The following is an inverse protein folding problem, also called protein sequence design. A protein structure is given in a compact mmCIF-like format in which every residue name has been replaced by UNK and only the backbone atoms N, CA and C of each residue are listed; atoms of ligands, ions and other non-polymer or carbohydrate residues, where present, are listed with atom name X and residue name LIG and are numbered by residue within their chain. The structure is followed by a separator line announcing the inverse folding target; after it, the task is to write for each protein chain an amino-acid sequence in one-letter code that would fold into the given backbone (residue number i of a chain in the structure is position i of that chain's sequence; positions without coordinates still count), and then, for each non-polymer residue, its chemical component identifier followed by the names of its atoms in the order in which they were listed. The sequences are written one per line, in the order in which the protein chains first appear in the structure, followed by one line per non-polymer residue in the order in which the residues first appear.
data_IF_186840679613
#
_entry.id   IF_186840679613
#
_cell.length_a   1.000
_cell.length_b   1.000
_cell.length_c   1.000
_cell.angle_alpha   90.00
_cell.angle_beta   90.00
_cell.angle_gamma   90.00
#
_symmetry.space_group_name_H-M   'P 1'
#
loop_
_entity.id
_entity.type
_entity.pdbx_description
1 polymer ?
#
# COMPACT_ATOMS: atom_id res chain seq x y z
N UNK A 1 23.08 20.39 23.96
CA UNK A 1 21.95 19.32 23.32
C UNK A 1 21.39 19.41 22.13
N UNK A 2 22.08 19.35 21.25
CA UNK A 2 21.58 19.67 19.87
C UNK A 2 20.51 18.50 19.55
N UNK A 3 19.19 18.49 19.84
CA UNK A 3 18.00 17.58 19.01
C UNK A 3 18.00 17.74 18.11
N UNK A 4 18.93 17.19 17.02
CA UNK A 4 18.63 17.13 15.11
C UNK A 4 17.50 16.07 14.97
N UNK A 5 16.59 16.77 15.44
CA UNK A 5 15.13 16.26 14.88
C UNK A 5 15.20 15.92 13.27
N UNK A 6 15.72 14.50 13.06
CA UNK A 6 16.33 14.15 11.75
C UNK A 6 14.97 14.20 10.81
N UNK A 7 14.10 14.74 10.10
CA UNK A 7 13.65 14.56 9.04
C UNK A 7 13.01 13.17 9.00
N UNK A 8 12.03 12.30 9.01
CA UNK A 8 11.50 11.22 8.63
C UNK A 8 12.00 10.71 7.26
N UNK A 9 12.70 10.85 6.62
CA UNK A 9 12.96 10.50 5.18
C UNK A 9 12.79 8.90 5.05
N UNK A 10 12.14 8.31 4.86
CA UNK A 10 11.58 7.41 4.53
C UNK A 10 10.03 6.49 4.32
N UNK A 11 9.61 5.99 3.72
CA UNK A 11 8.38 5.18 3.22
C UNK A 11 8.06 4.36 4.92
N UNK A 12 8.23 4.92 6.08
CA UNK A 12 7.58 4.34 7.25
C UNK A 12 6.41 4.86 7.14
N UNK A 13 5.17 4.29 5.86
CA UNK A 13 3.53 4.18 6.78
C UNK A 13 4.08 3.21 7.82
N UNK A 14 2.90 4.05 9.06
CA UNK A 14 3.14 3.56 10.08
C UNK A 14 1.52 3.05 10.53
N UNK A 15 0.82 3.31 9.37
CA UNK A 15 -0.82 2.81 9.44
C UNK A 15 -1.20 1.49 8.04
N UNK A 16 -2.13 1.07 8.92
CA UNK A 16 -2.61 0.19 8.06
C UNK A 16 -2.77 0.61 6.76
N UNK A 17 -3.27 0.13 5.60
CA UNK A 17 -3.83 0.34 4.18
C UNK A 17 -5.43 0.34 4.13
N UNK A 18 -5.64 1.75 4.20
CA UNK A 18 -7.33 2.10 4.35
C UNK A 18 -7.83 1.98 3.83
N UNK A 19 -9.76 2.63 3.77
CA UNK A 19 -10.31 3.15 2.44
C UNK A 19 -9.50 4.33 1.56
N UNK A 20 -8.82 5.66 2.60
CA UNK A 20 -8.68 6.31 1.86
C UNK A 20 -7.43 6.22 0.77
N UNK A 21 -6.52 5.26 1.31
CA UNK A 21 -5.79 4.91 0.35
C UNK A 21 -6.05 3.90 -0.65
N UNK A 22 -6.98 3.02 -0.90
CA UNK A 22 -7.88 2.41 -1.60
C UNK A 22 -8.61 3.18 -2.65
N UNK A 23 -9.09 4.60 -2.07
CA UNK A 23 -9.59 5.12 -3.26
C UNK A 23 -8.58 6.08 -4.08
N UNK A 24 -7.22 6.14 -3.39
CA UNK A 24 -6.15 6.80 -4.19
C UNK A 24 -5.61 5.68 -5.11
N UNK A 25 -5.61 4.73 -4.53
CA UNK A 25 -5.51 3.45 -5.54
C UNK A 25 -6.34 3.37 -7.06
N UNK A 26 -7.46 3.19 -6.76
CA UNK A 26 -8.45 2.96 -7.77
C UNK A 26 -8.43 4.24 -8.59
N UNK A 27 -8.23 5.71 -8.25
CA UNK A 27 -8.23 6.98 -9.09
C UNK A 27 -6.73 7.12 -9.91
N UNK A 28 -5.41 5.85 -9.21
CA UNK A 28 -4.42 5.62 -9.81
C UNK A 28 -4.30 5.02 -10.94
N UNK A 29 -5.16 3.36 -11.05
CA UNK A 29 -5.55 2.95 -12.15
C UNK A 29 -5.64 3.63 -13.45
N UNK A 30 -6.38 5.06 -13.49
CA UNK A 30 -6.79 5.70 -14.72
C UNK A 30 -5.62 6.14 -15.86
N UNK A 31 -4.49 5.81 -14.96
CA UNK A 31 -3.54 6.96 -15.31
C UNK A 31 -2.65 5.48 -16.04
N UNK A 32 -2.47 4.38 -16.02
CA UNK A 32 -2.30 3.54 -16.21
C UNK A 32 -3.01 2.23 -17.54
N UNK A 33 -2.33 2.82 -18.61
CA UNK A 33 -2.65 1.96 -20.20
C UNK A 33 -3.13 0.39 -19.73
N UNK A 34 -4.31 0.47 -20.14
CA UNK A 34 -4.44 -1.39 -20.37
C UNK A 34 -5.16 -1.56 -19.01
N UNK A 35 -5.65 -0.62 -17.98
CA UNK A 35 -6.04 -0.95 -16.93
C UNK A 35 -7.79 -1.01 -17.27
N UNK A 36 -8.93 -1.77 -16.29
CA UNK A 36 -9.88 -1.89 -16.43
C UNK A 36 -10.68 -1.37 -15.20
N UNK A 37 -11.86 -1.32 -14.76
CA UNK A 37 -12.33 -1.42 -13.66
C UNK A 37 -12.50 -2.62 -12.94
N UNK A 38 -12.89 -3.70 -13.74
CA UNK A 38 -12.26 -5.37 -13.18
C UNK A 38 -10.92 -5.70 -13.19
N UNK A 39 -9.78 -5.01 -13.74
CA UNK A 39 -8.44 -5.36 -12.99
C UNK A 39 -8.38 -5.81 -11.60
N UNK A 40 -7.73 -6.58 -11.45
CA UNK A 40 -7.25 -7.11 -10.08
C UNK A 40 -6.55 -6.20 -9.26
N UNK A 41 -6.65 -5.74 -7.78
CA UNK A 41 -5.76 -4.93 -7.06
C UNK A 41 -5.16 -5.25 -6.10
N UNK A 42 -3.83 -5.50 -5.86
CA UNK A 42 -3.12 -6.20 -4.87
C UNK A 42 -2.19 -4.89 -4.08
N UNK A 43 -2.44 -4.88 -2.42
CA UNK A 43 -1.82 -4.37 -2.00
C UNK A 43 -0.42 -4.76 -1.32
N UNK A 44 1.02 -4.48 -1.28
CA UNK A 44 1.90 -4.77 -0.73
C UNK A 44 1.88 -3.55 0.63
N UNK A 45 1.52 -4.77 1.82
CA UNK A 45 1.89 -3.30 3.04
C UNK A 45 2.39 -3.66 3.75
N UNK A 46 3.41 -3.45 4.45
CA UNK A 46 3.54 -3.82 6.68
C UNK A 46 3.62 -3.84 7.54
N UNK A 47 2.04 -3.02 7.14
CA UNK A 47 1.34 -2.36 8.38
C UNK A 47 -0.19 -3.03 8.46
N UNK A 48 -0.10 -4.09 7.32
CA UNK A 48 -1.34 -4.57 7.35
C UNK A 48 -2.39 -4.16 6.49
N UNK A 49 -3.34 -4.10 6.79
CA UNK A 49 -4.75 -3.66 5.75
C UNK A 49 -6.03 -3.66 6.80
N UNK A 50 -6.36 -2.43 6.25
CA UNK A 50 -8.01 -2.00 7.00
C UNK A 50 -8.93 -3.27 6.95
N UNK A 51 -9.70 -3.99 7.42
CA UNK A 51 -10.83 -4.77 7.29
C UNK A 51 -12.10 -4.68 6.40
N UNK A 52 -12.74 -5.13 4.82
CA UNK A 52 -13.69 -4.82 4.17
C UNK A 52 -13.02 -4.51 2.88
N UNK A 53 -11.60 -4.31 2.70
CA UNK A 53 -11.34 -3.51 1.22
C UNK A 53 -11.33 -4.51 -0.01
N UNK A 54 -12.05 -4.20 -1.35
CA UNK A 54 -12.07 -5.05 -2.29
C UNK A 54 -10.54 -5.16 -2.97
N UNK A 55 -10.20 -5.62 -2.24
CA UNK A 55 -8.79 -6.71 -3.00
C UNK A 55 -8.51 -7.78 -3.32
N UNK A 56 -8.11 -7.94 -4.82
CA UNK A 56 -7.91 -9.51 -4.89
C UNK A 56 -6.73 -10.34 -3.81
N UNK A 57 -6.01 -9.63 -3.68
CA UNK A 57 -4.44 -10.03 -2.66
C UNK A 57 -3.48 -8.85 -1.92
N UNK A 58 -3.47 -9.48 -1.02
CA UNK A 58 -2.12 -8.55 -0.08
C UNK A 58 -1.39 -9.60 0.18
N UNK A 59 -0.28 -8.32 0.55
CA UNK A 59 0.97 -9.31 0.68
C UNK A 59 2.31 -8.31 1.96
N UNK A 60 2.26 -9.20 2.80
CA UNK A 60 3.44 -8.22 4.01
C UNK A 60 4.84 -8.82 3.55
N UNK A 61 5.85 -7.96 4.12
CA UNK A 61 7.24 -8.24 4.17
C UNK A 61 7.56 -9.76 3.49
N UNK A 62 7.16 -10.06 4.57
CA UNK A 62 7.51 -11.97 4.72
C UNK A 62 6.88 -12.65 3.87
N UNK A 63 5.56 -12.49 3.23
CA UNK A 63 5.53 -13.06 1.83
C UNK A 63 6.22 -12.73 0.89
N UNK A 64 6.30 -11.72 0.79
CA UNK A 64 7.55 -11.01 -0.52
C UNK A 64 9.04 -11.80 -0.41
N UNK A 65 9.39 -11.90 1.09
CA UNK A 65 10.68 -12.67 1.24
C UNK A 65 10.79 -14.03 0.92
N UNK A 66 9.26 -14.74 1.46
CA UNK A 66 9.66 -16.07 1.10
C UNK A 66 9.66 -16.70 -0.48
N UNK A 67 8.70 -15.66 -1.21
CA UNK A 67 8.66 -15.48 -2.88
C UNK A 67 10.22 -15.57 -3.26
N UNK A 68 10.73 -15.33 -3.14
CA UNK A 68 12.09 -14.99 -3.44
C UNK A 68 13.00 -15.95 -3.32
#
# INVERSE_FOLDING_TARGET
MSSGGGEPHGWLETRPFGGHAYDALVRGTLAVPGTTPDTPLVVVSRCGLAEGLPLTAHWGPEDLVRAW
#
